data_IF_544577756288
#
_entry.id   IF_544577756288
#
_cell.length_a   1.000
_cell.length_b   1.000
_cell.length_c   1.000
_cell.angle_alpha   90.00
_cell.angle_beta   90.00
_cell.angle_gamma   90.00
#
_symmetry.space_group_name_H-M   'P 1'
#
loop_
_entity.id
_entity.type
_entity.pdbx_description
1 polymer ?
#
# COMPACT_ATOMS: atom_id res chain seq x y z
N UNK A 1 -15.67 0.15 -12.00
CA UNK A 1 -14.09 -0.58 -11.15
C UNK A 1 -14.56 -0.98 -9.78
N UNK A 2 -13.95 -2.51 -9.53
CA UNK A 2 -14.27 -3.26 -8.09
C UNK A 2 -13.53 -2.52 -7.10
N UNK A 3 -14.27 -1.73 -6.11
CA UNK A 3 -14.05 -1.39 -4.77
C UNK A 3 -13.04 -2.27 -4.24
N UNK A 4 -13.03 -4.02 -4.51
CA UNK A 4 -11.65 -4.39 -3.91
C UNK A 4 -10.51 -3.83 -4.03
N UNK A 5 -10.61 -3.27 -5.58
CA UNK A 5 -8.98 -3.29 -6.08
C UNK A 5 -8.63 -1.84 -5.30
N UNK A 6 -9.88 -1.07 -5.37
CA UNK A 6 -9.19 0.39 -4.60
C UNK A 6 -8.77 -0.22 -3.08
N UNK A 7 -9.35 -0.80 -2.41
CA UNK A 7 -9.21 -1.58 -0.85
C UNK A 7 -7.62 -2.08 -0.92
N UNK A 8 -7.53 -2.81 -2.05
CA UNK A 8 -6.09 -3.35 -1.70
C UNK A 8 -4.79 -2.08 -2.42
N UNK A 9 -4.91 -1.47 -3.01
CA UNK A 9 -4.69 -0.24 -3.29
C UNK A 9 -4.11 0.83 -2.15
N UNK A 10 -4.83 0.52 -1.18
CA UNK A 10 -5.42 1.90 -0.11
C UNK A 10 -4.46 0.99 1.00
N UNK A 11 -4.66 -0.48 1.27
CA UNK A 11 -3.96 -1.50 1.93
C UNK A 11 -2.57 -0.93 1.70
N UNK A 12 -1.97 -1.48 0.23
CA UNK A 12 -0.46 -1.50 0.05
C UNK A 12 -0.03 -0.06 0.50
N UNK A 13 -0.70 1.05 0.26
CA UNK A 13 -0.09 2.11 0.62
C UNK A 13 -0.24 2.53 2.07
N UNK A 14 -0.67 1.99 3.11
CA UNK A 14 -0.95 2.52 4.33
C UNK A 14 0.09 1.19 4.89
N UNK A 15 0.55 0.09 4.14
CA UNK A 15 1.43 -0.63 4.59
C UNK A 15 3.04 -0.24 4.34
N UNK A 16 2.73 0.66 3.34
CA UNK A 16 4.03 0.92 2.77
C UNK A 16 4.70 2.48 3.70
N UNK A 17 3.50 3.17 3.99
CA UNK A 17 3.23 4.52 5.18
C UNK A 17 3.90 4.14 6.69
N UNK A 18 3.35 2.82 6.70
CA UNK A 18 3.92 2.07 8.35
C UNK A 18 5.15 1.51 8.31
N UNK A 19 6.12 0.87 7.37
CA UNK A 19 7.41 0.49 7.08
C UNK A 19 8.00 1.35 6.99
N UNK A 20 7.72 3.10 6.21
CA UNK A 20 8.79 3.93 6.57
C UNK A 20 8.49 4.61 7.54
N UNK A 21 7.08 4.79 8.40
CA UNK A 21 7.72 5.13 9.65
C UNK A 21 8.23 4.45 10.83
N UNK A 22 8.22 3.43 10.59
CA UNK A 22 8.90 2.09 11.68
C UNK A 22 10.16 2.47 11.24
N UNK A 23 11.10 2.27 9.91
CA UNK A 23 12.02 2.44 9.77
C UNK A 23 12.46 3.93 10.15
N UNK A 24 12.19 5.23 10.30
CA UNK A 24 12.64 6.59 10.77
C UNK A 24 12.46 6.26 12.39
N UNK A 25 11.76 5.72 13.19
CA UNK A 25 11.95 5.88 14.76
C UNK A 25 13.40 5.23 14.86
N UNK A 26 13.89 5.57 15.87
CA UNK A 26 15.03 5.95 16.46
C UNK A 26 15.53 4.42 16.92
N UNK A 27 14.67 3.47 17.59
CA UNK A 27 14.54 2.43 17.44
C UNK A 27 13.57 1.23 16.75
N UNK A 28 14.24 0.65 15.16
CA UNK A 28 13.05 -0.25 14.66
C UNK A 28 12.91 -1.59 15.13
N UNK A 29 11.56 -1.83 15.20
CA UNK A 29 11.05 -2.99 15.62
C UNK A 29 11.43 -3.86 14.31
N UNK A 30 12.25 -4.42 14.94
CA UNK A 30 13.04 -5.56 13.10
C UNK A 30 11.76 -6.33 12.81
N UNK A 31 11.06 -7.37 14.63
CA UNK A 31 9.82 -8.46 13.80
C UNK A 31 8.56 -7.40 13.65
N UNK A 32 8.38 -6.25 13.50
CA UNK A 32 7.14 -5.31 12.96
C UNK A 32 7.28 -5.20 12.21
N UNK A 33 8.45 -4.56 11.41
CA UNK A 33 9.34 -4.11 10.19
C UNK A 33 8.76 -6.14 8.72
N UNK A 34 9.40 -6.89 9.72
CA UNK A 34 9.33 -8.17 9.01
C UNK A 34 7.77 -8.66 8.70
N UNK A 35 7.07 -8.02 9.75
CA UNK A 35 5.54 -8.60 9.87
C UNK A 35 4.54 -7.83 8.68
N UNK A 36 5.42 -6.32 8.73
CA UNK A 36 4.28 -5.02 7.46
C UNK A 36 5.02 -5.80 6.42
N UNK A 37 6.34 -6.15 6.55
CA UNK A 37 6.47 -7.00 4.43
C UNK A 37 6.14 -7.63 4.29
N UNK A 38 5.95 -8.79 5.13
CA UNK A 38 5.13 -9.88 4.66
C UNK A 38 3.72 -9.71 4.31
N UNK A 39 2.72 -8.38 5.13
CA UNK A 39 1.34 -8.00 5.13
C UNK A 39 1.27 -7.27 3.64
N UNK A 40 2.25 -6.90 3.12
CA UNK A 40 2.61 -5.84 2.27
C UNK A 40 2.85 -6.90 1.16
N UNK A 41 3.79 -8.22 1.33
CA UNK A 41 3.71 -8.74 -0.30
C UNK A 41 2.34 -9.55 -0.28
N UNK A 42 2.04 -9.97 0.38
CA UNK A 42 0.67 -10.96 0.63
C UNK A 42 -0.41 -9.78 -0.35
N UNK A 43 -0.44 -8.64 -0.07
CA UNK A 43 -0.99 -7.61 -0.36
C UNK A 43 -0.93 -7.39 -2.06
N UNK A 44 0.32 -7.31 -2.06
CA UNK A 44 1.05 -7.12 -3.90
C UNK A 44 0.96 -8.58 -4.38
N UNK A 45 0.70 -9.26 -3.99
CA UNK A 45 0.32 -10.88 -4.72
C UNK A 45 -1.19 -10.76 -5.49
N UNK A 46 -2.45 -10.90 -3.92
CA UNK A 46 -3.73 -10.35 -4.24
C UNK A 46 -3.36 -9.01 -5.67
N UNK A 47 -2.39 -8.25 -5.64
CA UNK A 47 -3.20 -6.95 -6.35
C UNK A 47 -2.25 -7.74 -8.02
N UNK A 48 -1.38 -8.76 -8.03
CA UNK A 48 -0.94 -9.03 -9.51
C UNK A 48 -1.75 -10.09 -9.94
N UNK A 49 -2.56 -10.92 -9.40
CA UNK A 49 -3.61 -11.77 -9.59
C UNK A 49 -4.61 -11.24 -10.10
N UNK A 50 -5.15 -9.52 -10.07
CA UNK A 50 -5.78 -8.88 -10.61
C UNK A 50 -5.51 -7.53 -11.40
N UNK A 51 -4.71 -7.47 -11.22
CA UNK A 51 -3.70 -6.20 -11.98
C UNK A 51 -2.02 -6.82 -12.83
N UNK A 52 -1.85 -7.54 -13.47
CA UNK A 52 -0.51 -8.34 -13.94
C UNK A 52 0.31 -6.91 -14.56
N UNK A 53 -0.32 -5.64 -14.66
CA UNK A 53 0.40 -4.45 -14.84
C UNK A 53 0.67 -3.62 -13.65
N UNK A 54 2.09 -3.60 -13.81
CA UNK A 54 3.34 -2.91 -12.58
C UNK A 54 2.70 -1.08 -13.02
N UNK A 55 2.23 -0.59 -14.16
CA UNK A 55 2.52 0.57 -14.84
C UNK A 55 0.79 0.88 -14.36
N UNK A 56 0.23 -0.02 -14.60
CA UNK A 56 -1.42 0.84 -14.63
C UNK A 56 -2.16 0.24 -13.00
N UNK A 57 -1.39 -0.49 -12.41
CA UNK A 57 -1.01 -0.04 -10.83
C UNK A 57 -0.87 0.81 -10.32
N UNK A 58 0.51 1.09 -11.10
CA UNK A 58 0.65 2.88 -10.61
C UNK A 58 0.12 3.94 -10.95
N UNK A 59 -0.51 3.71 -11.68
CA UNK A 59 -1.66 4.74 -12.24
C UNK A 59 -2.98 4.87 -11.79
N UNK A 60 -3.37 3.51 -11.32
CA UNK A 60 -4.49 3.52 -10.50
C UNK A 60 -3.94 3.57 -8.80
N UNK A 61 -3.28 3.34 -8.25
CA UNK A 61 -2.71 3.85 -7.28
C UNK A 61 -2.42 5.41 -7.18
N UNK A 62 -2.02 6.62 -8.56
CA UNK A 62 -1.95 7.72 -7.96
C UNK A 62 -3.48 8.06 -8.27
N UNK A 63 -4.76 7.57 -9.17
CA UNK A 63 -5.84 7.83 -8.91
C UNK A 63 -6.42 8.04 -7.41
N UNK A 64 -6.51 7.04 -6.86
CA UNK A 64 -6.76 6.47 -5.85
C UNK A 64 -6.27 7.32 -4.29
N UNK A 65 -5.19 7.58 -4.35
CA UNK A 65 -4.64 8.65 -3.72
C UNK A 65 -5.16 9.70 -3.60
N UNK A 66 -5.03 10.51 -5.20
CA UNK A 66 -6.19 11.35 -4.76
C UNK A 66 -6.60 11.36 -5.05
N UNK A 67 -8.29 10.76 -4.99
CA UNK A 67 -9.18 10.44 -4.46
C UNK A 67 -9.45 10.58 -2.68
N UNK A 68 -8.61 9.54 -2.61
CA UNK A 68 -8.39 9.48 -1.15
C UNK A 68 -7.77 10.59 -0.05
N UNK A 69 -7.26 11.49 -0.86
CA UNK A 69 -6.62 12.79 -0.56
C UNK A 69 -8.09 13.51 0.16
N UNK A 70 -8.62 13.68 1.39
CA UNK A 70 -9.33 15.01 1.56
C UNK A 70 -8.89 15.85 1.19
N UNK A 71 -9.80 17.05 0.72
CA UNK A 71 -9.21 18.40 0.48
C UNK A 71 -9.39 19.08 1.98
N UNK A 72 -8.28 19.09 2.56
CA UNK A 72 -8.09 19.79 3.83
C UNK A 72 -8.04 20.89 3.88
N UNK A 73 -8.88 21.65 3.17
CA UNK A 73 -9.24 23.32 3.41
C UNK A 73 -8.81 23.75 4.85
#
# INVERSE_FOLDING_TARGET
MTQMIERLIAAHWMLNREIRRERARRTPDQFRLTRLKKERLAVKDRLFRHIPDAAEMRRMARAVLRRARPAHA
#
